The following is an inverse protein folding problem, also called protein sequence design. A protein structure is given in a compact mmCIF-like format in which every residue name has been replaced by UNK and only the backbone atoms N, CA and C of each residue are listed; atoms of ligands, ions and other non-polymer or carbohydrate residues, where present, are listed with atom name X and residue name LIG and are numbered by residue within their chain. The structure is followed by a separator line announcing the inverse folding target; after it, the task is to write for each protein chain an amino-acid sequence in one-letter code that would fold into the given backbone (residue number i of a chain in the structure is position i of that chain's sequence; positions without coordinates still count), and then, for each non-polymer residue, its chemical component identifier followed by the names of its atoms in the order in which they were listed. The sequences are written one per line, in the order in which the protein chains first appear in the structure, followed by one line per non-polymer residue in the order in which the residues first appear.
data_IF_284464476065
#
_entry.id   IF_284464476065
#
_cell.length_a   1.000
_cell.length_b   1.000
_cell.length_c   1.000
_cell.angle_alpha   90.00
_cell.angle_beta   90.00
_cell.angle_gamma   90.00
#
_symmetry.space_group_name_H-M   'P 1'
#
loop_
_entity.id
_entity.type
_entity.pdbx_description
1 polymer ?
#
# COMPACT_ATOMS: atom_id res chain seq x y z
N UNK A 1 -20.07 -19.73 -13.77
CA UNK A 1 -19.76 -18.28 -14.07
C UNK A 1 -19.23 -17.24 -13.60
N UNK A 2 -17.98 -16.17 -14.28
CA UNK A 2 -17.12 -15.64 -13.75
C UNK A 2 -18.29 -14.49 -12.48
N UNK A 3 -17.87 -14.01 -11.56
CA UNK A 3 -18.62 -12.96 -11.12
C UNK A 3 -17.69 -12.02 -10.48
N UNK A 4 -16.63 -11.87 -10.20
CA UNK A 4 -15.11 -10.89 -9.73
C UNK A 4 -13.90 -11.08 -10.18
N UNK A 5 -13.47 -9.91 -10.75
CA UNK A 5 -12.05 -9.92 -11.41
C UNK A 5 -11.02 -9.12 -9.94
N UNK A 6 -10.23 -9.51 -9.37
CA UNK A 6 -9.29 -8.74 -8.81
C UNK A 6 -8.23 -8.41 -9.20
N UNK A 7 -7.49 -7.44 -9.84
CA UNK A 7 -6.53 -6.94 -10.32
C UNK A 7 -5.56 -6.07 -9.91
N UNK A 8 -4.44 -6.56 -9.99
CA UNK A 8 -3.16 -5.88 -9.67
C UNK A 8 -2.94 -4.48 -10.19
N UNK A 9 -2.28 -3.75 -9.45
CA UNK A 9 -1.73 -2.19 -10.05
C UNK A 9 -0.44 -2.54 -10.63
N UNK A 10 0.55 -2.74 -10.01
CA UNK A 10 2.41 -2.58 -10.89
C UNK A 10 2.58 -3.87 -11.80
N UNK A 11 2.60 -3.23 -12.94
CA UNK A 11 2.88 -4.10 -14.03
C UNK A 11 1.27 -4.98 -14.49
N UNK A 12 0.61 -4.49 -14.32
CA UNK A 12 -0.82 -5.50 -14.39
C UNK A 12 -1.79 -3.80 -14.62
N UNK A 13 -2.13 -3.01 -14.54
CA UNK A 13 -3.16 -1.92 -14.81
C UNK A 13 -2.39 -0.79 -15.33
N UNK A 14 -1.40 -0.48 -14.41
CA UNK A 14 0.01 0.55 -15.05
C UNK A 14 1.28 -0.18 -15.30
N UNK A 15 1.94 0.09 -16.42
CA UNK A 15 3.23 -0.62 -16.58
C UNK A 15 4.24 0.28 -16.86
N UNK A 16 5.61 0.42 -16.30
CA UNK A 16 6.75 1.29 -16.39
C UNK A 16 6.85 2.48 -16.17
N UNK A 17 6.97 3.24 -16.94
CA UNK A 17 6.97 5.03 -16.43
C UNK A 17 5.46 5.77 -16.88
N UNK A 18 4.57 5.09 -16.78
CA UNK A 18 3.47 5.19 -17.14
C UNK A 18 2.57 5.30 -15.69
N UNK A 19 1.99 6.16 -14.76
CA UNK A 19 1.30 6.02 -13.75
C UNK A 19 -0.39 6.01 -14.58
N UNK A 20 -0.79 5.62 -15.70
CA UNK A 20 -1.99 5.35 -15.98
C UNK A 20 -2.27 4.28 -16.61
N UNK A 21 -3.82 4.04 -16.67
CA UNK A 21 -4.58 3.14 -17.02
C UNK A 21 -4.49 3.17 -18.45
N UNK A 22 -4.44 2.52 -19.71
CA UNK A 22 -4.33 2.64 -20.93
C UNK A 22 -5.82 2.72 -20.87
N UNK A 23 -6.06 3.62 -22.14
CA UNK A 23 -7.75 3.47 -22.72
C UNK A 23 -8.29 2.70 -23.02
N UNK A 24 -7.57 1.78 -23.67
CA UNK A 24 -8.18 0.25 -24.55
C UNK A 24 -8.24 -0.55 -22.74
N UNK A 25 -7.80 -0.45 -22.17
CA UNK A 25 -7.74 -1.40 -21.11
C UNK A 25 -9.31 -0.84 -19.91
N UNK A 26 -9.44 0.78 -19.79
CA UNK A 26 -10.69 1.17 -19.20
C UNK A 26 -11.98 0.71 -20.22
N UNK A 27 -11.97 0.94 -21.44
CA UNK A 27 -12.59 0.51 -22.34
C UNK A 27 -12.95 -1.35 -21.99
N UNK A 28 -12.07 -1.79 -21.84
CA UNK A 28 -12.26 -3.53 -21.54
C UNK A 28 -13.01 -3.90 -20.03
N UNK A 29 -12.64 -3.08 -19.19
CA UNK A 29 -13.17 -2.80 -18.03
C UNK A 29 -14.73 -2.43 -17.90
N UNK A 30 -15.28 -0.88 -18.57
CA UNK A 30 -16.53 -1.05 -18.50
C UNK A 30 -17.20 -1.84 -19.35
N UNK A 31 -16.55 -3.32 -20.32
CA UNK A 31 -17.33 -3.97 -20.70
C UNK A 31 -17.61 -5.02 -20.32
N UNK A 32 -16.61 -5.60 -19.51
CA UNK A 32 -17.16 -6.22 -18.33
C UNK A 32 -17.95 -6.41 -17.32
N UNK A 33 -17.26 -4.82 -16.64
CA UNK A 33 -18.30 -4.47 -15.78
C UNK A 33 -20.29 -4.31 -16.50
N UNK A 34 -20.31 -4.09 -17.92
CA UNK A 34 -21.64 -4.04 -18.29
C UNK A 34 -22.44 -5.59 -18.14
N UNK A 35 -21.16 -6.61 -18.18
CA UNK A 35 -21.78 -8.07 -18.00
C UNK A 35 -22.16 -8.46 -16.21
N UNK A 36 -22.31 -7.66 -15.56
CA UNK A 36 -22.60 -7.86 -14.41
C UNK A 36 -21.38 -8.17 -13.49
N UNK A 37 -20.19 -8.22 -13.82
CA UNK A 37 -18.85 -8.58 -13.43
C UNK A 37 -18.52 -7.64 -12.27
N UNK A 38 -18.15 -7.64 -11.32
CA UNK A 38 -17.49 -6.96 -9.84
C UNK A 38 -16.13 -6.82 -10.30
N UNK A 39 -15.69 -5.92 -10.22
CA UNK A 39 -13.95 -4.97 -10.67
C UNK A 39 -13.15 -4.58 -8.81
N UNK A 40 -12.36 -5.10 -8.52
CA UNK A 40 -11.44 -4.93 -7.55
C UNK A 40 -10.20 -4.99 -7.74
N UNK A 41 -9.67 -3.85 -7.15
CA UNK A 41 -7.78 -3.30 -7.14
C UNK A 41 -7.53 -4.90 -5.89
N UNK A 42 -6.35 -5.38 -6.17
CA UNK A 42 -5.86 -5.98 -5.20
C UNK A 42 -4.12 -5.74 -5.57
N UNK A 43 -3.55 -4.88 -4.49
CA UNK A 43 -2.59 -4.08 -4.27
C UNK A 43 -1.69 -4.19 -2.93
N UNK A 44 -0.35 -4.14 -2.72
CA UNK A 44 0.31 -3.87 -1.46
C UNK A 44 0.01 -2.62 -1.17
N UNK A 45 -0.31 -1.86 -2.24
CA UNK A 45 -0.26 0.16 -2.03
C UNK A 45 -1.40 0.29 -1.06
N UNK A 46 -1.24 1.68 -0.62
CA UNK A 46 -2.18 2.66 0.45
C UNK A 46 -2.88 3.34 -0.71
N UNK A 47 -4.60 3.41 -0.23
CA UNK A 47 -5.37 4.61 -1.06
C UNK A 47 -4.40 5.63 -1.42
N UNK A 48 -3.91 6.51 -0.49
CA UNK A 48 -2.95 7.18 -0.78
C UNK A 48 -2.23 7.71 -2.02
N UNK A 49 -2.02 6.06 -2.47
CA UNK A 49 -0.93 5.93 -3.68
C UNK A 49 -1.65 6.09 -4.82
N UNK A 50 -2.88 5.48 -4.41
CA UNK A 50 -3.61 5.39 -5.73
C UNK A 50 -4.48 6.59 -6.16
N UNK A 51 -4.29 7.65 -4.82
CA UNK A 51 -5.01 8.69 -5.29
C UNK A 51 -4.25 9.96 -6.06
N UNK A 52 -2.82 9.42 -5.07
CA UNK A 52 -1.59 10.38 -5.95
C UNK A 52 -1.52 10.22 -7.67
N UNK A 53 -1.40 8.70 -7.56
CA UNK A 53 -1.60 8.19 -9.37
C UNK A 53 -2.74 8.21 -9.61
N UNK A 54 -3.60 9.31 -9.35
CA UNK A 54 -5.02 9.35 -9.92
C UNK A 54 -5.79 7.97 -10.32
N UNK A 55 -5.70 6.87 -9.96
CA UNK A 55 -6.18 5.54 -10.25
C UNK A 55 -7.40 5.98 -10.11
N UNK A 56 -8.04 5.90 -8.83
CA UNK A 56 -9.45 6.28 -8.85
C UNK A 56 -10.48 6.99 -9.47
N UNK A 57 -9.63 8.38 -10.26
CA UNK A 57 -10.28 9.04 -11.03
C UNK A 57 -10.43 8.42 -12.47
N UNK A 58 -10.07 7.34 -12.54
CA UNK A 58 -9.76 6.96 -14.16
C UNK A 58 -10.61 5.88 -14.16
N UNK A 59 -10.89 5.22 -12.90
CA UNK A 59 -12.23 3.89 -12.89
C UNK A 59 -12.34 3.66 -11.31
N UNK A 60 -13.77 4.14 -11.70
CA UNK A 60 -14.59 2.94 -10.00
C UNK A 60 -14.54 1.73 -10.04
N UNK A 61 -13.97 1.31 -9.55
CA UNK A 61 -13.70 0.36 -8.95
C UNK A 61 -14.78 -0.34 -7.79
N UNK A 62 -15.28 -1.47 -8.06
CA UNK A 62 -16.19 -2.16 -6.47
C UNK A 62 -15.91 -2.07 -5.42
N UNK A 63 -14.52 -2.00 -5.00
CA UNK A 63 -14.17 -2.20 -3.65
C UNK A 63 -12.38 -2.40 -4.42
N UNK A 64 -11.48 -2.58 -2.69
CA UNK A 64 -10.23 -2.35 -2.74
C UNK A 64 -9.78 -3.85 -2.13
N UNK A 65 -8.57 -4.08 -1.95
CA UNK A 65 -7.98 -5.29 -1.29
C UNK A 65 -6.38 -4.17 -1.14
N UNK A 66 -6.28 -3.82 0.00
CA UNK A 66 -4.91 -3.03 0.04
C UNK A 66 -3.87 -3.52 1.06
N UNK A 67 -3.26 -2.81 1.09
CA UNK A 67 -1.78 -3.23 2.35
C UNK A 67 -1.49 -5.00 2.22
N UNK A 68 -1.20 -5.73 1.26
CA UNK A 68 -1.20 -6.79 1.22
C UNK A 68 -2.96 -7.22 1.50
N UNK A 69 -3.61 -7.21 1.39
CA UNK A 69 -4.83 -7.68 1.74
C UNK A 69 -5.22 -7.08 3.18
N UNK A 70 -3.83 -6.29 4.34
CA UNK A 70 -4.31 -5.96 5.69
C UNK A 70 -5.58 -4.96 5.79
N UNK A 71 -6.01 -4.38 4.37
CA UNK A 71 -7.70 -3.68 4.63
C UNK A 71 -8.28 -3.52 3.13
N UNK A 72 -9.62 -4.39 3.63
CA UNK A 72 -10.59 -4.23 2.32
C UNK A 72 -11.44 -3.71 2.31
N UNK A 73 -12.18 -3.12 1.49
CA UNK A 73 -13.57 -2.78 1.29
C UNK A 73 -14.54 -2.97 -0.13
N UNK A 74 -15.59 -2.87 0.32
CA UNK A 74 -16.79 -3.21 -0.84
C UNK A 74 -17.18 -1.55 -1.15
N UNK A 75 -17.41 -0.54 -2.26
CA UNK A 75 -17.75 0.58 -1.96
C UNK A 75 -17.18 1.18 -0.86
N UNK A 76 -18.43 2.08 0.30
CA UNK A 76 -17.49 2.33 1.52
C UNK A 76 -17.66 1.37 2.41
N UNK A 77 -17.50 0.33 2.59
CA UNK A 77 -18.30 -0.32 3.37
C UNK A 77 -16.68 -1.11 3.68
N UNK A 78 -15.84 -1.47 4.95
CA UNK A 78 -14.68 -1.93 5.13
C UNK A 78 -15.36 -3.65 5.37
N UNK A 79 -14.78 -4.66 5.09
CA UNK A 79 -15.22 -5.90 4.84
C UNK A 79 -14.07 -6.33 5.41
N UNK A 80 -12.52 -6.36 5.74
CA UNK A 80 -11.57 -6.45 6.59
C UNK A 80 -10.93 -5.86 7.02
N UNK A 81 -10.25 -6.02 8.32
CA UNK A 81 -9.65 -4.84 9.12
C UNK A 81 -8.28 -5.61 9.75
N UNK A 82 -7.66 -5.65 9.51
CA UNK A 82 -6.19 -6.69 10.07
C UNK A 82 -4.94 -6.00 10.22
N UNK A 83 -5.17 -5.47 11.65
CA UNK A 83 -3.66 -4.29 12.11
C UNK A 83 -2.63 -5.25 12.87
N UNK A 84 -1.82 -5.14 12.80
CA UNK A 84 -0.38 -5.66 13.43
C UNK A 84 -1.02 -5.28 14.90
N UNK A 85 -0.95 -6.46 15.84
CA UNK A 85 -1.33 -6.74 16.95
C UNK A 85 -0.39 -5.45 18.09
N UNK A 86 -0.82 -5.08 18.80
CA UNK A 86 0.37 -4.16 19.87
C UNK A 86 1.42 -4.11 20.11
N UNK A 87 1.54 -6.12 20.39
CA UNK A 87 2.29 -6.70 21.53
C UNK A 87 3.93 -6.69 20.24
N UNK A 88 3.19 -7.14 19.07
CA UNK A 88 4.09 -7.54 18.02
C UNK A 88 4.71 -6.02 17.58
N UNK A 89 4.00 -5.21 17.23
CA UNK A 89 4.44 -3.64 17.14
C UNK A 89 5.21 -2.91 18.20
N UNK A 90 4.77 -2.77 19.21
CA UNK A 90 5.77 -2.88 20.84
C UNK A 90 7.67 -3.11 20.56
N UNK A 91 7.32 -4.44 20.21
CA UNK A 91 8.91 -4.91 19.80
C UNK A 91 9.79 -4.01 18.47
N UNK A 92 8.89 -4.58 17.27
CA UNK A 92 9.40 -3.95 15.62
C UNK A 92 9.46 -1.96 16.25
N UNK A 93 8.51 -1.31 16.71
CA UNK A 93 9.49 0.17 17.62
C UNK A 93 10.63 0.11 18.04
N UNK A 94 10.69 -1.17 19.55
CA UNK A 94 12.02 -1.02 20.14
C UNK A 94 13.33 -1.26 18.93
N UNK A 95 13.20 -2.19 18.48
CA UNK A 95 14.11 -2.79 17.28
C UNK A 95 14.70 -1.22 16.58
N UNK A 96 13.33 -0.64 15.78
CA UNK A 96 13.52 0.22 15.20
C UNK A 96 14.51 1.40 15.31
N UNK A 97 13.60 1.89 16.86
CA UNK A 97 14.81 2.94 17.88
C UNK A 97 15.65 2.84 18.36
N UNK A 98 15.98 1.18 18.89
CA UNK A 98 17.30 1.14 18.89
C UNK A 98 18.57 0.76 18.11
N UNK A 99 17.94 0.41 17.05
CA UNK A 99 19.31 0.84 15.53
C UNK A 99 18.55 1.76 14.86
N UNK A 100 18.12 3.00 14.89
CA UNK A 100 17.99 3.95 14.27
C UNK A 100 18.11 3.95 12.99
N UNK A 101 16.52 2.96 12.54
CA UNK A 101 16.45 2.87 11.28
C UNK A 101 15.28 3.19 10.52
N UNK A 102 15.59 3.84 9.56
CA UNK A 102 14.24 4.49 9.02
C UNK A 102 13.12 3.56 8.65
N UNK A 103 12.15 3.94 9.05
CA UNK A 103 10.50 3.40 9.33
C UNK A 103 9.63 3.58 8.92
N UNK A 104 8.82 3.17 7.52
CA UNK A 104 7.29 3.68 7.25
C UNK A 104 6.65 3.00 8.12
N UNK A 105 5.51 3.74 8.76
CA UNK A 105 4.15 3.25 9.34
C UNK A 105 2.98 3.28 8.83
N UNK A 106 2.33 2.36 8.54
CA UNK A 106 1.31 2.70 7.29
C UNK A 106 -0.07 2.55 8.05
N UNK A 107 -0.74 3.37 8.35
CA UNK A 107 -2.51 3.20 8.79
C UNK A 107 -3.24 2.95 7.76
N UNK A 108 -4.63 3.10 8.16
CA UNK A 108 -5.94 3.02 6.92
C UNK A 108 -6.04 4.23 6.26
N UNK A 109 -5.83 5.51 6.66
CA UNK A 109 -6.11 6.98 6.64
C UNK A 109 -4.55 7.70 6.17
N UNK A 110 -3.57 7.55 6.82
CA UNK A 110 -1.98 8.00 6.55
C UNK A 110 -0.96 6.92 6.79
N UNK A 111 0.38 7.71 6.20
CA UNK A 111 1.59 6.97 6.51
C UNK A 111 2.79 7.67 6.90
N UNK A 112 3.20 7.79 7.49
CA UNK A 112 4.60 8.47 7.77
C UNK A 112 6.12 7.64 8.00
N UNK A 113 6.99 8.12 7.78
CA UNK A 113 8.28 7.83 8.10
C UNK A 113 9.27 8.34 9.11
N UNK A 114 9.44 7.76 10.19
CA UNK A 114 10.87 8.02 11.32
C UNK A 114 11.29 9.12 10.64
N UNK A 115 12.47 8.81 9.78
CA UNK A 115 13.12 9.90 9.46
C UNK A 115 13.79 9.48 7.87
N UNK A 116 14.24 10.25 7.05
CA UNK A 116 15.09 9.90 5.60
C UNK A 116 16.38 9.93 5.93
N UNK A 117 16.84 8.41 4.79
CA UNK A 117 18.24 8.87 4.59
C UNK A 117 18.15 8.60 3.13
N UNK A 118 19.52 8.28 2.74
CA UNK A 118 19.80 7.87 0.60
C UNK A 118 18.97 6.67 0.62
N UNK A 119 18.77 5.66 1.54
CA UNK A 119 17.94 4.30 1.13
C UNK A 119 16.83 4.65 0.54
N UNK A 120 16.06 5.75 1.63
CA UNK A 120 14.56 5.38 1.54
C UNK A 120 14.44 6.48 0.28
N UNK A 121 15.29 7.39 0.18
CA UNK A 121 15.46 8.44 -1.45
C UNK A 121 15.01 7.41 -2.51
N UNK A 122 16.23 6.72 -2.43
CA UNK A 122 16.37 5.42 -4.08
C UNK A 122 15.34 4.59 -3.88
N UNK A 123 14.70 4.15 -2.45
CA UNK A 123 13.64 3.31 -2.76
C UNK A 123 12.23 3.76 -3.22
N UNK A 124 12.43 4.64 -2.64
CA UNK A 124 10.81 5.73 -3.11
C UNK A 124 11.11 6.55 -4.30
N UNK A 125 12.02 6.69 -4.84
CA UNK A 125 12.35 7.16 -6.46
C UNK A 125 12.03 6.24 -7.26
N UNK A 126 12.79 4.49 -6.68
CA UNK A 126 12.26 3.21 -7.69
C UNK A 126 10.97 2.89 -7.56
N UNK A 127 10.19 3.05 -6.78
CA UNK A 127 8.54 2.77 -6.81
C UNK A 127 8.03 3.62 -7.69
N UNK A 128 8.09 4.93 -7.85
CA UNK A 128 7.74 6.26 -8.15
C UNK A 128 6.54 6.63 -7.08
N UNK A 129 6.96 6.82 -5.87
CA UNK A 129 6.36 7.40 -4.78
C UNK A 129 6.70 7.94 -4.25
N UNK A 130 5.92 9.23 -3.63
CA UNK A 130 6.35 10.30 -2.50
C UNK A 130 7.39 9.82 -1.53
N UNK A 131 7.94 10.47 -0.71
CA UNK A 131 8.33 10.01 0.70
C UNK A 131 7.51 10.99 1.53
N UNK A 132 6.70 10.02 2.13
CA UNK A 132 6.07 10.26 3.81
C UNK A 132 6.30 11.46 4.21
N UNK A 133 5.49 12.17 5.32
CA UNK A 133 5.78 13.18 5.84
C UNK A 133 6.47 12.35 7.51
N UNK A 134 7.56 12.81 7.68
CA UNK A 134 8.20 12.57 9.14
C UNK A 134 7.52 12.79 10.13
N UNK A 135 7.28 11.82 11.21
CA UNK A 135 6.93 12.01 12.42
C UNK A 135 7.41 10.89 13.09
N UNK A 136 7.88 11.02 14.20
CA UNK A 136 7.90 9.97 15.29
C UNK A 136 7.30 9.56 16.67
N UNK A 137 5.81 9.99 16.37
CA UNK A 137 4.64 9.89 17.02
C UNK A 137 3.97 8.70 16.38
N UNK A 138 4.07 7.67 16.79
CA UNK A 138 3.56 6.44 16.11
C UNK A 138 2.44 5.80 16.73
N UNK A 139 1.34 5.74 16.07
CA UNK A 139 0.21 5.26 16.45
C UNK A 139 0.11 3.76 16.42
N UNK A 140 0.22 3.53 17.71
CA UNK A 140 0.20 1.53 17.72
C UNK A 140 -1.01 0.96 17.64
N UNK A 141 -2.05 1.69 17.35
CA UNK A 141 -3.38 0.85 17.92
C UNK A 141 -4.20 0.91 16.24
N UNK A 142 -3.26 1.70 15.47
CA UNK A 142 -4.03 1.62 13.72
C UNK A 142 -2.73 1.32 13.23
N UNK A 143 -1.68 0.25 13.12
CA UNK A 143 -0.74 0.03 11.98
C UNK A 143 -0.92 -1.56 11.35
N UNK A 144 -1.31 -1.13 9.80
CA UNK A 144 -1.74 -2.08 9.10
C UNK A 144 -0.30 -2.99 8.90
N UNK A 145 1.04 -1.90 8.02
CA UNK A 145 2.22 -2.35 8.10
C UNK A 145 2.80 -1.46 7.92
N UNK A 146 4.38 -2.24 8.37
CA UNK A 146 5.54 -1.24 8.80
C UNK A 146 6.73 -1.80 7.91
N UNK A 147 7.60 -0.61 7.18
CA UNK A 147 8.26 -1.02 5.77
C UNK A 147 10.03 -0.35 6.86
N UNK A 148 10.68 -1.33 7.07
CA UNK A 148 12.01 -0.96 7.63
C UNK A 148 13.13 -0.65 6.45
N UNK A 149 13.68 0.50 6.16
CA UNK A 149 14.64 0.40 5.02
C UNK A 149 16.40 0.05 5.77
N UNK A 150 16.25 -1.80 5.98
CA UNK A 150 17.55 -1.83 6.17
C UNK A 150 18.55 -2.62 5.20
N UNK A 151 19.42 -2.71 5.69
CA UNK A 151 20.21 -3.38 4.98
C UNK A 151 20.32 -5.15 5.28
N UNK A 152 20.96 -6.10 4.28
CA UNK A 152 21.00 -7.53 4.47
C UNK A 152 21.60 -7.78 6.22
N UNK A 153 22.15 -6.99 6.86
CA UNK A 153 22.41 -7.19 8.36
C UNK A 153 21.32 -6.82 9.04
N UNK A 154 20.44 -5.27 8.74
CA UNK A 154 19.77 -5.54 9.63
C UNK A 154 18.54 -6.37 9.14
N UNK A 155 17.88 -6.89 8.18
CA UNK A 155 17.07 -7.95 8.02
C UNK A 155 17.72 -8.90 9.00
N UNK A 156 18.64 -9.59 9.13
CA UNK A 156 19.06 -10.85 10.12
C UNK A 156 18.68 -10.13 11.70
N UNK A 157 19.04 -8.88 11.98
CA UNK A 157 18.46 -8.44 13.17
C UNK A 157 17.19 -8.21 13.41
N UNK A 158 16.55 -8.35 12.49
CA UNK A 158 15.03 -8.12 12.66
C UNK A 158 13.97 -9.52 12.85
N UNK A 159 14.83 -10.55 11.92
CA UNK A 159 14.47 -11.93 12.43
C UNK A 159 15.03 -12.97 13.80
N UNK A 160 16.04 -12.24 14.46
CA UNK A 160 16.80 -12.66 15.40
C UNK A 160 15.71 -12.99 16.65
#
# INVERSE_FOLDING_TARGET
MIKAIFLDIDGTLISGKRPSIKKEVIEGLKQVRKKGIQLFIASGRHMLELEELKLVEQFEFDGYLLLNGGYCTIGSQIIYDNKIPQEDLKEIVKIVKENNYPCLFIESNQMYITHVNQRVIDAQASISTMIPPISNQINIDNIYQVDPYVDEKGIKEIHS
#
